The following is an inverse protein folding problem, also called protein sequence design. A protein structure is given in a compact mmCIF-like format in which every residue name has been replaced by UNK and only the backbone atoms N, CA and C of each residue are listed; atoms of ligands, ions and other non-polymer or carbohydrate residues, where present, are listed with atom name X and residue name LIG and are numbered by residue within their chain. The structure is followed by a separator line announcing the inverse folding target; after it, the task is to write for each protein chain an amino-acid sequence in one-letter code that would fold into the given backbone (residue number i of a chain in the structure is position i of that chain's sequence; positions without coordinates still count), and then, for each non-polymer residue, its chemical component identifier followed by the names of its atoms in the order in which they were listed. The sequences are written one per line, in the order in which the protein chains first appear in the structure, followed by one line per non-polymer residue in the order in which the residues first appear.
data_IF_624424513062
#
_entry.id   IF_624424513062
#
_cell.length_a   1.000
_cell.length_b   1.000
_cell.length_c   1.000
_cell.angle_alpha   90.00
_cell.angle_beta   90.00
_cell.angle_gamma   90.00
#
_symmetry.space_group_name_H-M   'P 1'
#
loop_
_entity.id
_entity.type
_entity.pdbx_description
1 polymer ?
#
# COMPACT_ATOMS: atom_id res chain seq x y z
N UNK A 1 -13.74 25.41 -0.53
CA UNK A 1 -12.08 25.02 -0.24
C UNK A 1 -11.44 23.70 -0.90
N UNK A 2 -10.96 24.35 -1.48
CA UNK A 2 -9.95 23.20 -2.67
C UNK A 2 -8.52 22.85 -1.70
N UNK A 3 -9.32 21.27 -1.73
CA UNK A 3 -8.07 20.54 -1.01
C UNK A 3 -6.89 20.16 -1.86
N UNK A 4 -5.62 20.64 -1.85
CA UNK A 4 -4.88 20.01 -2.78
C UNK A 4 -4.53 19.01 -2.44
N UNK A 5 -4.54 18.21 -3.91
CA UNK A 5 -4.14 16.15 -3.80
C UNK A 5 -2.75 16.37 -3.49
N UNK A 6 -2.39 16.28 -2.56
CA UNK A 6 -1.18 16.05 -2.31
C UNK A 6 -0.56 14.83 -3.32
N UNK A 7 0.08 14.85 -4.38
CA UNK A 7 0.78 14.15 -5.00
C UNK A 7 1.42 12.84 -4.25
N UNK A 8 0.63 11.86 -4.36
CA UNK A 8 0.79 10.47 -3.20
C UNK A 8 2.63 10.28 -3.94
N UNK A 9 3.11 10.49 -5.23
CA UNK A 9 4.01 9.96 -5.76
C UNK A 9 5.26 10.90 -5.19
N UNK A 10 5.86 11.67 -3.77
CA UNK A 10 7.12 11.92 -3.67
C UNK A 10 7.26 11.53 -1.90
N UNK A 11 6.45 10.58 -1.25
CA UNK A 11 6.61 10.29 0.13
C UNK A 11 7.83 9.09 0.06
N UNK A 12 8.75 9.39 0.87
CA UNK A 12 9.89 8.60 0.81
C UNK A 12 9.52 6.98 1.32
N UNK A 13 8.65 7.15 2.65
CA UNK A 13 8.52 6.08 3.24
C UNK A 13 6.56 5.73 3.09
N UNK A 14 6.21 4.58 3.34
CA UNK A 14 4.71 3.95 3.37
C UNK A 14 4.41 3.37 4.38
N UNK A 15 3.21 3.39 5.06
CA UNK A 15 2.81 2.70 5.96
C UNK A 15 2.24 1.65 5.81
N UNK A 16 1.85 1.19 7.09
CA UNK A 16 1.23 -0.41 6.85
C UNK A 16 -0.06 -0.60 6.37
N UNK A 17 -0.18 0.53 6.39
CA UNK A 17 -2.06 0.12 5.27
C UNK A 17 -1.95 0.39 4.19
N UNK A 18 -0.28 1.02 3.52
CA UNK A 18 -0.69 1.40 2.06
C UNK A 18 0.57 -0.27 1.91
N UNK A 19 1.14 -0.52 2.17
CA UNK A 19 1.51 -1.87 2.35
C UNK A 19 0.60 -2.97 1.57
N UNK A 20 -0.55 -3.22 3.15
CA UNK A 20 -1.51 -3.79 3.30
C UNK A 20 -2.47 -3.96 1.73
N UNK A 21 -2.72 -2.66 1.28
CA UNK A 21 -3.51 -2.30 -0.21
C UNK A 21 -2.64 -3.05 -1.32
N UNK A 22 -1.47 -2.66 -1.66
CA UNK A 22 -0.49 -3.37 -2.32
C UNK A 22 -0.33 -4.81 -2.30
N UNK A 23 -0.16 -5.21 -1.08
CA UNK A 23 -0.58 -7.06 -1.00
C UNK A 23 -1.87 -7.33 -1.65
N UNK A 24 -2.58 -6.94 -1.61
CA UNK A 24 -4.12 -7.21 -2.02
C UNK A 24 -4.64 -7.40 -0.53
N UNK A 25 -4.50 -7.31 0.42
CA UNK A 25 -4.34 -8.02 1.80
C UNK A 25 -5.67 -6.84 2.48
N UNK A 26 -6.62 -6.03 1.98
CA UNK A 26 -7.66 -5.45 2.63
C UNK A 26 -8.09 -5.76 3.98
N UNK A 27 -8.82 -7.23 3.46
CA UNK A 27 -9.56 -7.77 4.40
C UNK A 27 -9.03 -8.46 6.00
N UNK A 28 -7.20 -8.27 5.88
CA UNK A 28 -6.86 -8.39 6.97
C UNK A 28 -6.77 -7.71 7.94
N UNK A 29 -7.25 -8.06 9.01
CA UNK A 29 -7.26 -7.16 10.62
C UNK A 29 -5.61 -7.21 10.58
N UNK A 30 -5.20 -6.16 11.65
CA UNK A 30 -3.95 -5.96 12.13
C UNK A 30 -3.06 -6.46 12.60
N UNK A 31 -3.64 -7.53 13.25
CA UNK A 31 -2.52 -8.35 13.81
C UNK A 31 -2.29 -9.60 12.81
N UNK A 32 -2.94 -9.92 12.09
CA UNK A 32 -2.73 -10.84 10.99
C UNK A 32 -2.12 -10.42 9.80
N UNK A 33 -1.79 -8.91 9.51
CA UNK A 33 -0.88 -7.98 8.07
C UNK A 33 0.52 -8.17 9.41
N UNK A 34 0.44 -8.03 10.49
CA UNK A 34 1.13 -7.67 10.89
C UNK A 34 2.57 -9.04 10.91
N UNK A 35 1.81 -10.24 11.54
CA UNK A 35 2.40 -11.58 11.56
C UNK A 35 2.53 -12.27 9.95
N UNK A 36 1.76 -11.77 8.93
CA UNK A 36 1.95 -12.16 7.31
C UNK A 36 2.93 -11.17 7.15
N UNK A 37 2.72 -10.13 7.46
CA UNK A 37 4.47 -9.03 7.14
C UNK A 37 5.73 -9.76 7.80
N UNK A 38 6.14 -10.00 8.98
CA UNK A 38 6.58 -10.69 9.93
C UNK A 38 7.22 -11.93 8.63
N UNK A 39 6.37 -12.88 8.53
CA UNK A 39 7.06 -13.87 7.76
C UNK A 39 7.48 -13.51 6.39
N UNK A 40 6.92 -13.00 5.96
CA UNK A 40 7.41 -12.20 4.49
C UNK A 40 8.93 -11.61 4.36
N UNK A 41 8.96 -10.97 5.73
CA UNK A 41 10.46 -10.65 5.48
C UNK A 41 11.49 -12.00 6.06
N UNK A 42 10.37 -12.74 6.67
CA UNK A 42 11.99 -13.58 7.13
C UNK A 42 12.18 -15.16 6.28
N UNK A 43 11.04 -14.93 4.99
CA UNK A 43 10.70 -15.97 4.41
C UNK A 43 10.89 -16.02 2.88
N UNK A 44 10.64 -14.35 2.59
CA UNK A 44 11.08 -13.60 1.06
C UNK A 44 11.44 -12.94 1.27
N UNK A 45 12.82 -12.27 2.30
CA UNK A 45 13.36 -11.27 1.67
C UNK A 45 12.67 -10.11 1.91
N UNK A 46 11.33 -10.05 2.37
CA UNK A 46 10.53 -8.43 2.00
C UNK A 46 11.22 -7.42 2.99
N UNK A 47 11.45 -6.05 2.84
CA UNK A 47 11.84 -5.03 3.00
C UNK A 47 11.87 -5.09 4.64
N UNK A 48 12.86 -5.05 5.90
CA UNK A 48 12.15 -4.76 7.27
C UNK A 48 11.83 -2.91 7.24
N UNK A 49 10.92 -2.56 8.58
CA UNK A 49 11.09 -1.80 8.61
C UNK A 49 11.36 -1.04 8.75
N UNK A 50 11.39 0.63 8.58
CA UNK A 50 12.51 1.38 9.65
C UNK A 50 12.42 1.13 10.90
N UNK A 51 13.86 0.93 11.82
CA UNK A 51 13.55 0.85 13.32
C UNK A 51 12.73 2.17 14.00
N UNK A 52 12.37 1.71 15.18
CA UNK A 52 10.92 2.23 16.06
C UNK A 52 11.89 2.26 16.56
N UNK A 53 12.05 3.32 17.91
CA UNK A 53 12.43 3.34 19.39
C UNK A 53 11.25 2.72 20.38
N UNK A 54 11.62 1.42 21.21
CA UNK A 54 10.68 0.90 21.59
C UNK A 54 10.96 1.19 22.84
N UNK A 55 10.42 1.53 24.27
CA UNK A 55 10.06 1.97 25.19
C UNK A 55 10.28 0.09 25.94
N UNK A 56 11.65 -0.35 26.48
CA UNK A 56 11.79 -1.74 27.33
C UNK A 56 11.10 -1.50 28.33
N UNK A 57 10.04 -2.57 28.60
CA UNK A 57 8.72 -2.65 29.63
C UNK A 57 9.47 -3.05 31.18
N UNK A 58 10.67 -3.25 30.72
CA UNK A 58 10.92 -3.47 32.32
C UNK A 58 11.64 -2.50 33.48
N UNK A 59 11.11 -1.27 33.45
CA UNK A 59 11.75 -0.06 34.29
C UNK A 59 12.49 -0.22 34.08
N UNK A 60 13.33 -0.29 33.26
CA UNK A 60 14.85 0.30 32.66
C UNK A 60 14.36 1.34 31.81
N UNK A 61 15.14 2.55 31.47
CA UNK A 61 14.72 3.74 30.73
C UNK A 61 15.70 3.30 29.46
N UNK A 62 15.40 1.82 29.16
CA UNK A 62 16.42 2.12 27.60
C UNK A 62 15.38 1.72 26.60
N UNK A 63 15.78 2.35 25.76
CA UNK A 63 15.64 2.47 24.52
C UNK A 63 16.36 1.72 23.64
N UNK A 64 15.02 0.35 22.97
CA UNK A 64 15.81 -0.49 22.23
C UNK A 64 15.21 -0.17 20.74
N UNK A 65 16.09 0.04 19.82
CA UNK A 65 15.92 0.10 18.49
C UNK A 65 15.38 -1.17 17.82
N UNK A 66 14.35 -1.11 17.55
CA UNK A 66 13.82 -2.85 17.00
C UNK A 66 13.26 -2.23 15.49
N UNK A 67 13.13 -3.02 14.34
CA UNK A 67 12.45 -3.19 13.73
C UNK A 67 11.23 -3.98 13.26
N UNK A 68 10.88 -4.73 14.14
CA UNK A 68 10.12 -5.60 14.54
C UNK A 68 8.42 -4.64 14.20
N UNK A 69 8.11 -5.33 13.33
CA UNK A 69 6.55 -5.28 12.34
C UNK A 69 5.75 -4.73 13.56
N UNK A 70 4.76 -3.27 13.72
CA UNK A 70 3.60 -2.84 14.36
C UNK A 70 3.49 -2.11 13.14
N UNK A 71 2.22 -1.41 14.27
CA UNK A 71 0.66 -1.03 13.55
C UNK A 71 1.56 0.12 13.05
N UNK A 72 2.44 0.83 13.81
CA UNK A 72 3.24 2.10 13.32
C UNK A 72 4.29 2.17 12.77
N UNK A 73 4.41 0.83 11.93
CA UNK A 73 5.84 0.75 11.63
C UNK A 73 5.64 1.29 10.19
N UNK A 74 6.37 1.93 9.14
CA UNK A 74 6.72 2.70 8.28
C UNK A 74 7.66 2.37 7.20
N UNK A 75 8.01 1.82 6.05
CA UNK A 75 8.73 1.46 5.40
C UNK A 75 9.33 2.28 4.23
N UNK A 76 10.99 2.32 3.96
CA UNK A 76 10.96 2.86 2.76
C UNK A 76 10.23 2.42 1.33
N UNK A 77 9.78 3.23 0.87
CA UNK A 77 8.94 3.25 -0.40
C UNK A 77 9.17 2.35 -1.69
N UNK A 78 10.88 2.80 -2.35
CA UNK A 78 11.73 2.42 -2.94
C UNK A 78 11.78 0.95 -2.92
N UNK A 79 12.48 0.51 -1.86
CA UNK A 79 12.46 -1.00 -1.24
C UNK A 79 11.34 -1.65 -1.65
N UNK A 80 10.36 -1.23 -0.83
CA UNK A 80 8.86 -2.08 -1.44
C UNK A 80 8.57 -2.17 -2.77
N UNK A 81 8.26 -1.40 -3.29
CA UNK A 81 8.30 -0.95 -4.75
C UNK A 81 9.61 -2.49 -5.73
N UNK A 82 10.60 -1.94 -5.25
CA UNK A 82 11.59 -3.24 -5.97
C UNK A 82 10.99 -4.50 -5.71
N UNK A 83 10.86 -4.77 -4.52
CA UNK A 83 10.28 -5.97 -4.00
C UNK A 83 9.51 -6.39 -4.89
N UNK A 84 8.22 -5.66 -4.20
CA UNK A 84 7.04 -6.10 -5.75
C UNK A 84 7.06 -6.11 -6.90
N UNK A 85 7.98 -5.46 -7.63
CA UNK A 85 8.54 -5.29 -8.90
C UNK A 85 9.06 -6.99 -9.51
N UNK A 86 9.81 -7.20 -8.60
CA UNK A 86 10.64 -8.57 -8.70
C UNK A 86 9.82 -9.85 -8.24
N UNK A 87 8.86 -9.25 -7.71
CA UNK A 87 8.06 -10.28 -6.50
C UNK A 87 6.84 -10.82 -7.67
N UNK A 88 6.61 -10.25 -8.88
CA UNK A 88 5.80 -10.41 -10.19
C UNK A 88 6.35 -11.02 -11.16
N UNK A 89 6.13 -12.53 -11.72
CA UNK A 89 6.87 -13.04 -12.78
C UNK A 89 6.44 -11.93 -13.54
N UNK A 90 6.96 -11.63 -14.81
CA UNK A 90 6.57 -10.93 -15.66
C UNK A 90 5.05 -11.13 -16.53
N UNK A 91 4.78 -12.67 -16.33
CA UNK A 91 3.51 -13.33 -16.99
C UNK A 91 2.41 -12.84 -16.39
N UNK A 92 2.27 -12.61 -14.50
CA UNK A 92 1.11 -11.78 -14.11
C UNK A 92 1.41 -10.42 -13.88
N UNK A 93 2.37 -9.89 -14.12
CA UNK A 93 2.10 -8.31 -13.90
C UNK A 93 1.00 -7.73 -15.13
N UNK A 94 1.39 -8.41 -16.01
CA UNK A 94 0.37 -7.96 -17.10
C UNK A 94 -0.67 -8.41 -17.19
N UNK A 95 -1.37 -9.16 -16.53
CA UNK A 95 -2.64 -9.89 -15.91
C UNK A 95 -3.10 -8.57 -14.65
N UNK A 96 -2.78 -8.60 -13.94
CA UNK A 96 -2.88 -7.05 -12.80
C UNK A 96 -2.73 -6.09 -13.49
N UNK A 97 -2.14 -5.23 -14.22
CA UNK A 97 -1.95 -4.14 -14.83
C UNK A 97 -3.54 -3.82 -16.05
N UNK A 98 -3.95 -5.29 -16.31
CA UNK A 98 -5.01 -5.66 -17.36
C UNK A 98 -6.52 -5.37 -16.63
N UNK A 99 -6.45 -5.82 -15.00
CA UNK A 99 -7.62 -6.12 -14.45
C UNK A 99 -7.68 -4.66 -13.63
N UNK A 100 -6.31 -3.97 -13.30
CA UNK A 100 -6.58 -2.93 -12.68
C UNK A 100 -7.07 -1.62 -14.32
N UNK A 101 -6.81 -2.41 -15.79
CA UNK A 101 -7.34 -1.45 -16.31
C UNK A 101 -8.97 -1.26 -16.35
N UNK A 102 -9.10 -2.84 -16.60
CA UNK A 102 -10.55 -3.24 -16.44
C UNK A 102 -11.51 -2.67 -15.41
N UNK A 103 -10.95 -2.39 -13.46
CA UNK A 103 -11.41 -1.53 -12.73
C UNK A 103 -11.66 -0.24 -12.92
N UNK A 104 -10.83 0.26 -13.36
CA UNK A 104 -10.92 1.80 -13.98
C UNK A 104 -11.98 2.31 -15.13
N UNK A 105 -12.01 0.98 -15.98
CA UNK A 105 -12.98 1.37 -17.11
C UNK A 105 -14.29 1.39 -16.56
N UNK A 106 -15.00 0.34 -15.36
CA UNK A 106 -15.83 0.01 -14.60
C UNK A 106 -16.26 1.41 -13.94
N UNK A 107 -15.50 1.96 -13.52
CA UNK A 107 -15.54 3.39 -12.87
C UNK A 107 -16.02 4.12 -13.35
N UNK A 108 -15.62 4.39 -14.18
CA UNK A 108 -15.43 5.40 -15.85
C UNK A 108 -16.95 5.23 -16.27
N UNK A 109 -17.30 4.02 -16.62
CA UNK A 109 -18.53 3.54 -17.18
C UNK A 109 -19.74 3.65 -16.07
N UNK A 110 -19.55 3.54 -14.57
CA UNK A 110 -20.46 4.12 -13.65
C UNK A 110 -20.67 5.31 -13.18
N UNK A 111 -19.74 6.37 -13.21
CA UNK A 111 -19.87 7.79 -13.33
C UNK A 111 -20.34 8.44 -14.87
N UNK A 112 -20.30 7.50 -15.84
CA UNK A 112 -20.94 8.12 -17.46
C UNK A 112 -22.43 8.05 -17.10
N UNK A 113 -23.11 6.71 -16.63
CA UNK A 113 -24.17 6.36 -16.18
C UNK A 113 -25.22 7.49 -15.65
N UNK A 114 -24.22 8.05 -14.99
CA UNK A 114 -24.86 9.31 -13.77
C UNK A 114 -24.72 10.87 -14.98
N UNK A 115 -24.29 10.55 -16.00
CA UNK A 115 -24.19 11.77 -16.51
C UNK A 115 -25.27 12.00 -17.53
N UNK A 116 -26.23 12.96 -17.00
CA UNK A 116 -27.41 13.35 -18.32
C UNK A 116 -26.76 14.16 -19.08
N UNK A 117 -26.83 13.57 -20.44
CA UNK A 117 -26.26 13.71 -21.76
C UNK A 117 -27.01 15.62 -21.94
N UNK A 118 -26.89 16.63 -21.97
CA UNK A 118 -27.44 17.52 -22.52
C UNK A 118 -27.79 17.70 -24.08
N UNK A 119 -28.68 17.47 -24.38
CA UNK A 119 -28.64 17.22 -25.41
C UNK A 119 -28.77 18.76 -26.53
N UNK A 120 -27.59 19.29 -26.29
CA UNK A 120 -27.83 20.62 -26.95
C UNK A 120 -27.73 20.55 -28.31
N UNK A 121 -29.18 20.52 -28.59
CA UNK A 121 -29.97 20.69 -29.81
C UNK A 121 -30.50 22.20 -30.02
N UNK A 122 -30.13 22.46 -31.44
CA UNK A 122 -30.08 23.69 -32.34
C UNK A 122 -30.28 25.17 -32.10
N UNK A 123 -30.42 26.35 -32.85
CA UNK A 123 -30.14 26.46 -34.66
C UNK A 123 -28.72 27.02 -34.64
#
# INVERSE_FOLDING_TARGET
MYQPVLDEADEPTVTLSWVRRQLGRTKYGERRIIAYLSLLIDQQGFPPPLPELNLVRDGSAAHTLTSEVRATSIWPRKAVLAWLDDYLPPANAAQVDEMARRDAAADMDSAAGTLRVVQGGRA
#
